data_IF_385106999786
#
_entry.id   IF_385106999786
#
_cell.length_a   1.000
_cell.length_b   1.000
_cell.length_c   1.000
_cell.angle_alpha   90.00
_cell.angle_beta   90.00
_cell.angle_gamma   90.00
#
_symmetry.space_group_name_H-M   'P 1'
#
loop_
_entity.id
_entity.type
_entity.pdbx_description
1 polymer ?
#
# COMPACT_ATOMS: atom_id res chain seq x y z
N UNK A 1 -15.75 27.79 7.87
CA UNK A 1 -15.10 26.99 7.60
C UNK A 1 -15.90 25.96 6.90
N UNK A 2 -15.28 25.56 5.93
CA UNK A 2 -15.60 23.76 5.13
C UNK A 2 -14.85 23.12 5.76
N UNK A 3 -15.66 22.04 6.66
CA UNK A 3 -15.12 21.31 6.87
C UNK A 3 -14.10 20.59 6.76
N UNK A 4 -12.67 20.81 6.79
CA UNK A 4 -11.44 20.30 6.66
C UNK A 4 -12.00 18.57 6.06
N UNK A 5 -11.88 18.27 5.13
CA UNK A 5 -12.30 16.92 4.44
C UNK A 5 -10.94 16.36 5.13
N UNK A 6 -10.92 15.64 6.01
CA UNK A 6 -10.14 14.68 7.28
C UNK A 6 -9.33 13.85 6.03
N UNK A 7 -8.02 13.88 6.36
CA UNK A 7 -7.26 13.16 5.04
C UNK A 7 -7.45 11.82 4.71
N UNK A 8 -7.76 11.16 5.79
CA UNK A 8 -8.25 9.44 6.03
C UNK A 8 -9.21 9.53 5.70
N UNK A 9 -10.29 10.41 5.64
CA UNK A 9 -11.40 10.22 4.68
C UNK A 9 -11.30 9.92 3.32
N UNK A 10 -10.42 10.60 3.02
CA UNK A 10 -10.09 10.55 1.32
C UNK A 10 -9.49 9.73 0.79
N UNK A 11 -8.28 9.40 1.66
CA UNK A 11 -7.51 7.70 1.47
C UNK A 11 -8.52 6.64 1.36
N UNK A 12 -9.61 6.37 2.55
CA UNK A 12 -10.23 5.34 2.43
C UNK A 12 -11.54 5.57 1.40
N UNK A 13 -11.83 6.34 0.31
CA UNK A 13 -12.85 6.85 -0.54
C UNK A 13 -11.86 6.29 -1.61
N UNK A 14 -10.84 6.69 -1.73
CA UNK A 14 -9.94 6.82 -2.79
C UNK A 14 -9.31 5.27 -3.21
N UNK A 15 -9.59 4.33 -1.38
CA UNK A 15 -9.41 2.72 -1.94
C UNK A 15 -10.49 2.22 -1.67
N UNK A 16 -11.68 2.60 -1.81
CA UNK A 16 -13.34 1.97 -1.81
C UNK A 16 -13.27 1.84 -3.43
N UNK A 17 -13.01 3.02 -4.14
CA UNK A 17 -13.27 2.98 -5.62
C UNK A 17 -12.98 2.34 -6.03
N UNK A 18 -11.32 2.32 -5.81
CA UNK A 18 -10.32 0.89 -6.78
C UNK A 18 -10.98 -0.34 -6.11
N UNK A 19 -11.63 -0.81 -4.98
CA UNK A 19 -12.45 -2.15 -4.55
C UNK A 19 -13.43 -2.60 -5.45
N UNK A 20 -13.95 -1.17 -5.50
CA UNK A 20 -15.27 -1.24 -6.53
C UNK A 20 -14.76 -1.81 -8.18
N UNK A 21 -13.50 -0.90 -8.41
CA UNK A 21 -13.00 -1.15 -10.02
C UNK A 21 -12.32 -2.88 -9.87
N UNK A 22 -11.94 -3.07 -9.06
CA UNK A 22 -11.26 -4.75 -8.98
C UNK A 22 -11.97 -5.65 -9.03
N UNK A 23 -13.35 -5.14 -8.49
CA UNK A 23 -14.29 -5.91 -8.53
C UNK A 23 -14.52 -7.00 -7.14
N UNK A 24 -13.45 -6.57 -6.05
CA UNK A 24 -13.25 -7.40 -4.71
C UNK A 24 -14.20 -6.91 -3.68
N UNK A 25 -14.32 -8.11 -2.96
CA UNK A 25 -15.73 -7.88 -1.61
C UNK A 25 -15.04 -7.70 -0.59
N UNK A 26 -13.61 -7.17 -0.08
CA UNK A 26 -12.85 -6.64 0.81
C UNK A 26 -11.44 -6.20 0.69
N UNK A 27 -11.05 -5.92 1.55
CA UNK A 27 -9.17 -5.39 1.79
C UNK A 27 -8.54 -6.49 2.62
N UNK A 28 -8.36 -7.57 1.72
CA UNK A 28 -7.66 -9.03 2.37
C UNK A 28 -6.69 -9.33 1.24
N UNK A 29 -6.21 -10.48 1.50
CA UNK A 29 -4.82 -10.98 0.56
C UNK A 29 -5.76 -10.73 -0.94
N UNK A 30 -6.81 -11.67 -0.47
CA UNK A 30 -7.05 -12.09 -1.75
C UNK A 30 -7.89 -10.85 -2.80
N UNK A 31 -8.19 -9.32 -2.18
CA UNK A 31 -7.61 -8.34 -3.02
C UNK A 31 -6.57 -7.62 -2.99
N UNK A 32 -5.58 -8.01 -2.60
CA UNK A 32 -4.04 -7.66 -2.80
C UNK A 32 -3.67 -8.46 -3.80
N UNK A 33 -3.76 -9.68 -4.10
CA UNK A 33 -3.63 -10.65 -5.43
C UNK A 33 -4.21 -9.75 -6.96
N UNK A 34 -5.85 -9.53 -6.46
CA UNK A 34 -6.31 -8.94 -7.68
C UNK A 34 -5.49 -7.49 -7.92
N UNK A 35 -5.47 -6.35 -6.94
CA UNK A 35 -4.27 -5.40 -7.19
C UNK A 35 -3.27 -5.67 -8.19
N UNK A 36 -2.85 -7.13 -7.86
CA UNK A 36 -1.29 -7.16 -8.40
C UNK A 36 -1.20 -7.41 -9.87
N UNK A 37 -2.55 -8.57 -10.22
CA UNK A 37 -2.82 -8.84 -11.41
C UNK A 37 -3.44 -7.72 -12.42
N UNK A 38 -4.35 -6.44 -11.87
CA UNK A 38 -4.40 -5.41 -12.47
C UNK A 38 -3.07 -4.32 -13.12
N UNK A 39 -2.53 -4.67 -11.76
CA UNK A 39 -1.04 -3.84 -12.28
C UNK A 39 -0.33 -4.31 -13.05
N UNK A 40 0.00 -5.52 -13.40
CA UNK A 40 0.45 -6.32 -14.27
C UNK A 40 -0.06 -5.94 -15.58
N UNK A 41 -1.47 -6.07 -15.84
CA UNK A 41 -2.19 -6.03 -16.87
C UNK A 41 -2.11 -4.81 -17.38
N UNK A 42 -1.83 -3.74 -16.88
CA UNK A 42 -1.37 -2.56 -16.88
C UNK A 42 -0.60 -1.67 -16.78
N UNK A 43 0.64 -2.06 -16.63
CA UNK A 43 1.99 -1.41 -16.20
C UNK A 43 2.67 -1.56 -17.84
N UNK A 44 2.59 -1.87 -18.61
CA UNK A 44 2.75 -1.74 -20.38
C UNK A 44 2.35 -0.90 -21.00
N UNK A 45 1.06 -0.45 -20.94
CA UNK A 45 0.16 0.28 -21.78
C UNK A 45 -0.09 1.75 -20.68
N UNK A 46 0.20 1.66 -19.35
CA UNK A 46 0.03 2.89 -18.62
C UNK A 46 0.84 4.28 -19.33
N UNK A 47 0.65 5.56 -19.61
CA UNK A 47 0.88 6.62 -20.07
C UNK A 47 1.52 7.29 -18.41
N UNK A 48 2.91 7.84 -18.98
CA UNK A 48 3.66 8.28 -18.18
C UNK A 48 2.74 9.55 -17.42
N UNK A 49 2.19 9.99 -17.79
CA UNK A 49 1.14 11.27 -17.34
C UNK A 49 0.14 11.05 -16.52
N UNK A 50 -0.15 9.51 -16.78
CA UNK A 50 -1.52 9.11 -15.71
C UNK A 50 -0.71 8.22 -14.32
N UNK A 51 0.53 7.87 -14.39
CA UNK A 51 1.24 6.98 -13.68
C UNK A 51 1.37 7.81 -11.99
N UNK A 52 1.25 8.62 -12.13
CA UNK A 52 1.27 9.55 -10.39
C UNK A 52 -0.31 8.99 -10.02
N UNK A 53 -1.40 9.25 -10.26
CA UNK A 53 -2.67 9.24 -10.36
C UNK A 53 -2.85 7.64 -10.19
N UNK A 54 -2.52 7.05 -10.62
CA UNK A 54 -2.68 5.30 -10.68
C UNK A 54 -1.83 5.01 -9.63
N UNK A 55 -0.89 5.50 -9.19
CA UNK A 55 0.08 5.37 -8.06
C UNK A 55 -0.84 5.27 -6.59
N UNK A 56 -1.44 6.62 -6.94
CA UNK A 56 -2.21 6.95 -5.65
C UNK A 56 -3.65 6.05 -5.19
N UNK A 57 -4.10 6.00 -6.36
CA UNK A 57 -5.09 5.23 -5.94
C UNK A 57 -4.78 3.94 -5.70
N UNK A 58 -4.32 3.13 -6.36
CA UNK A 58 -3.79 1.98 -5.98
C UNK A 58 -2.72 1.65 -4.35
N UNK A 59 -2.40 2.78 -4.18
CA UNK A 59 -1.37 3.12 -3.39
C UNK A 59 -2.43 3.01 -1.94
N UNK A 60 -3.50 3.75 -2.27
CA UNK A 60 -4.65 3.91 -0.98
C UNK A 60 -5.55 2.33 -0.88
N UNK A 61 -5.48 1.97 -1.76
CA UNK A 61 -6.27 0.30 -2.02
C UNK A 61 -4.98 -0.38 -1.00
N UNK A 62 -3.98 -0.26 -1.32
CA UNK A 62 -2.91 -1.23 -0.87
C UNK A 62 -2.72 -1.01 0.74
N UNK A 63 -2.44 0.22 0.99
CA UNK A 63 -3.03 0.98 2.37
C UNK A 63 -3.70 0.32 2.81
N UNK A 64 -5.62 0.27 2.38
CA UNK A 64 -6.26 -0.36 3.76
C UNK A 64 -6.44 -1.40 3.40
N UNK A 65 -5.75 -2.47 2.60
CA UNK A 65 -5.82 -3.48 2.86
C UNK A 65 -4.76 -4.26 4.02
N UNK A 66 -3.50 -3.49 4.22
CA UNK A 66 -2.91 -3.84 4.95
C UNK A 66 -3.14 -3.12 6.34
N UNK A 67 -3.86 -1.76 6.34
CA UNK A 67 -4.63 -1.18 7.90
C UNK A 67 -5.37 -2.49 8.62
N UNK A 68 -6.15 -3.34 7.21
CA UNK A 68 -7.66 -4.31 7.74
C UNK A 68 -6.96 -5.78 8.00
N UNK A 69 -6.24 -6.05 7.45
CA UNK A 69 -5.42 -7.27 7.64
C UNK A 69 -4.11 -7.32 8.78
N UNK A 70 -3.55 -6.23 9.29
CA UNK A 70 -2.40 -6.07 9.66
C UNK A 70 -2.54 -5.64 11.32
N UNK A 71 -3.78 -4.58 10.96
CA UNK A 71 -4.57 -3.35 12.02
C UNK A 71 -3.31 -2.78 12.52
N UNK A 72 -3.18 -2.20 11.43
CA UNK A 72 -2.48 -0.89 10.86
C UNK A 72 -3.12 0.56 10.74
N UNK A 73 -2.17 1.60 11.15
CA UNK A 73 -2.96 2.54 10.90
C UNK A 73 -1.96 3.63 9.79
N UNK A 74 -2.65 4.60 9.33
CA UNK A 74 -1.79 5.35 8.49
C UNK A 74 -1.65 6.38 9.10
N UNK A 75 -0.47 6.92 8.49
CA UNK A 75 0.97 7.32 9.53
C UNK A 75 1.23 8.43 8.86
N UNK A 76 1.98 9.34 8.95
CA UNK A 76 3.44 10.29 8.29
C UNK A 76 4.57 9.74 8.43
N UNK A 77 5.77 9.17 7.72
CA UNK A 77 6.88 8.73 7.91
C UNK A 77 7.67 9.99 8.34
N UNK A 78 9.07 9.64 8.77
CA UNK A 78 10.09 10.75 8.91
C UNK A 78 10.28 11.64 8.21
N UNK A 79 10.22 11.14 6.82
CA UNK A 79 10.39 12.07 5.84
C UNK A 79 9.06 12.81 5.29
N UNK A 80 8.23 12.76 5.87
CA UNK A 80 6.89 13.84 4.93
C UNK A 80 5.87 12.89 4.35
N UNK A 81 6.49 11.67 4.42
CA UNK A 81 5.67 10.25 2.97
C UNK A 81 4.34 9.74 3.98
N UNK A 82 3.29 9.48 2.79
CA UNK A 82 2.18 8.86 3.79
C UNK A 82 2.32 7.60 3.42
N UNK A 83 2.15 6.72 4.46
CA UNK A 83 2.06 5.44 4.48
C UNK A 83 1.37 4.65 5.66
N UNK A 84 1.66 3.28 6.11
CA UNK A 84 0.86 2.86 7.12
C UNK A 84 2.36 2.58 8.21
N UNK A 85 1.95 2.91 9.67
CA UNK A 85 2.71 2.54 10.71
C UNK A 85 1.87 0.94 11.35
N UNK A 86 2.64 0.04 11.44
CA UNK A 86 2.40 -1.57 12.27
C UNK A 86 3.15 -1.22 13.43
N UNK A 87 2.24 -1.45 14.56
CA UNK A 87 2.69 -1.81 16.05
C UNK A 87 4.00 -1.14 16.31
N UNK A 88 4.26 0.30 16.23
CA UNK A 88 5.05 1.26 16.15
C UNK A 88 6.50 1.18 16.05
N UNK A 89 6.65 -0.43 14.81
CA UNK A 89 7.99 -0.79 14.78
C UNK A 89 7.97 -0.67 13.53
N UNK A 90 6.95 -0.78 12.30
CA UNK A 90 7.73 -0.41 11.14
C UNK A 90 6.36 0.46 10.34
N UNK A 91 7.06 0.93 9.61
CA UNK A 91 6.54 2.17 8.63
C UNK A 91 6.30 1.32 7.06
N UNK A 92 5.26 1.58 6.30
CA UNK A 92 5.41 0.63 5.30
C UNK A 92 4.86 1.81 4.26
N UNK A 93 5.05 2.33 3.11
CA UNK A 93 5.20 3.06 1.79
C UNK A 93 4.17 2.17 0.89
N UNK A 94 2.90 1.97 0.93
CA UNK A 94 2.17 1.42 -0.52
C UNK A 94 1.96 1.70 -1.77
N UNK A 95 2.37 3.46 -1.41
CA UNK A 95 2.59 4.06 -2.88
C UNK A 95 3.70 3.39 -3.39
N UNK A 96 4.91 3.31 -2.69
CA UNK A 96 6.30 3.25 -3.31
C UNK A 96 6.28 2.04 -3.67
N UNK A 97 5.30 1.18 -3.14
CA UNK A 97 4.71 -0.52 -3.31
C UNK A 97 4.43 -0.58 -4.70
N UNK A 98 3.29 -0.01 -5.11
CA UNK A 98 2.94 -0.32 -6.11
C UNK A 98 3.72 0.68 -7.30
N UNK A 99 4.57 1.60 -6.70
CA UNK A 99 5.36 2.44 -8.09
C UNK A 99 6.56 1.34 -8.58
N UNK A 100 7.17 0.69 -7.43
CA UNK A 100 7.82 -0.49 -7.59
C UNK A 100 7.66 -1.48 -8.62
N UNK A 101 6.28 -2.31 -8.56
CA UNK A 101 5.88 -3.33 -9.26
C UNK A 101 5.34 -2.51 -10.75
N UNK A 102 4.72 -1.30 -10.36
CA UNK A 102 4.55 -0.68 -11.98
C UNK A 102 5.73 -0.73 -12.97
N UNK A 103 7.10 -0.28 -12.90
CA UNK A 103 8.34 -0.02 -12.80
C UNK A 103 9.15 -1.46 -13.54
N UNK A 104 9.11 -2.34 -12.39
CA UNK A 104 9.67 -3.49 -12.10
C UNK A 104 9.33 -4.84 -12.33
N UNK A 105 7.93 -4.76 -12.77
CA UNK A 105 6.70 -5.89 -12.57
C UNK A 105 6.84 -6.62 -11.57
N UNK A 106 6.65 -7.90 -11.63
CA UNK A 106 6.98 -8.88 -10.10
C UNK A 106 7.47 -9.08 -9.90
N UNK A 107 8.99 -8.77 -9.85
CA UNK A 107 10.11 -9.04 -9.23
C UNK A 107 10.21 -7.83 -8.21
N UNK A 108 8.98 -6.58 -8.02
CA UNK A 108 8.74 -6.19 -6.80
C UNK A 108 7.36 -6.07 -6.60
N UNK A 109 6.20 -7.81 -6.87
CA UNK A 109 5.03 -7.70 -6.40
C UNK A 109 4.84 -7.51 -5.16
N UNK A 110 3.52 -6.55 -4.68
CA UNK A 110 2.91 -5.98 -3.80
C UNK A 110 2.36 -7.57 -3.05
N UNK A 111 1.95 -8.92 -3.82
CA UNK A 111 1.40 -9.88 -3.05
C UNK A 111 2.76 -10.13 -2.09
N UNK A 112 3.97 -10.77 -2.82
CA UNK A 112 4.72 -11.12 -1.93
C UNK A 112 5.48 -10.45 -0.74
N UNK A 113 5.06 -8.86 -1.21
CA UNK A 113 5.64 -7.43 0.05
C UNK A 113 4.77 -8.08 1.07
N UNK A 114 3.15 -8.16 0.72
CA UNK A 114 2.13 -8.10 1.63
C UNK A 114 2.24 -9.39 2.48
N UNK A 115 2.55 -10.76 1.49
CA UNK A 115 2.71 -11.89 2.36
C UNK A 115 3.83 -11.84 3.43
N UNK A 116 5.44 -10.96 3.41
CA UNK A 116 6.09 -11.00 4.31
C UNK A 116 6.02 -10.14 5.29
N UNK A 117 4.94 -9.66 5.54
CA UNK A 117 4.11 -8.56 6.64
C UNK A 117 4.93 -9.08 7.80
N UNK A 118 3.68 -10.28 8.22
CA UNK A 118 4.13 -11.16 9.34
C UNK A 118 5.68 -11.20 10.02
N UNK A 119 6.39 -11.88 8.75
CA UNK A 119 7.40 -12.35 9.29
C UNK A 119 8.64 -11.30 9.56
N UNK A 120 8.37 -9.80 8.79
CA UNK A 120 9.13 -8.23 9.46
C UNK A 120 8.47 -8.11 10.96
N UNK A 121 7.31 -8.81 11.39
CA UNK A 121 7.05 -8.09 12.45
C UNK A 121 7.37 -8.77 13.17
N UNK A 122 7.83 -10.02 13.28
CA UNK A 122 8.29 -10.79 14.44
C UNK A 122 10.11 -10.86 14.23
N UNK A 123 10.61 -10.13 12.96
CA UNK A 123 11.79 -10.41 13.07
C UNK A 123 12.42 -9.24 14.00
N UNK A 124 12.86 -9.29 15.20
CA UNK A 124 13.96 -8.06 16.63
C UNK A 124 14.40 -7.83 15.56
N UNK A 125 14.43 -6.19 15.66
CA UNK A 125 15.89 -5.70 14.93
C UNK A 125 16.84 -6.12 15.56
N UNK A 126 17.96 -6.87 15.03
CA UNK A 126 19.32 -7.24 15.20
C UNK A 126 19.49 -6.18 16.59
N UNK A 127 19.22 -6.69 17.96
CA UNK A 127 20.22 -5.79 18.82
C UNK A 127 21.64 -5.75 18.12
N UNK A 128 22.26 -4.34 17.57
CA UNK A 128 23.46 -4.25 17.61
C UNK A 128 24.36 -4.71 18.54
N UNK A 129 24.98 -5.17 18.90
CA UNK A 129 26.24 -5.47 20.31
C UNK A 129 27.18 -5.10 19.61
N UNK A 130 27.31 -3.70 19.99
CA UNK A 130 28.58 -3.07 19.79
C UNK A 130 29.42 -3.70 21.01
N UNK A 131 30.68 -4.42 20.75
CA UNK A 131 31.60 -4.97 21.33
C UNK A 131 32.70 -3.79 20.86
#
# INVERSE_FOLDING_TARGET
MPPEQNPLTALRAAADAVRQQLQVNGFDAAGVQRLSDFIEGQRAQLPEASREGVINALGCFLGECIVQTYQGEWATGPDGTTGIGLREKLFLNPFYRVGQQLNSGLANSVVTFFEQIPARLEAEAPRKNWI
#
